data_IF_572771088688
#
_entry.id   IF_572771088688
#
_cell.length_a   1.000
_cell.length_b   1.000
_cell.length_c   1.000
_cell.angle_alpha   90.00
_cell.angle_beta   90.00
_cell.angle_gamma   90.00
#
_symmetry.space_group_name_H-M   'P 1'
#
loop_
_entity.id
_entity.type
_entity.pdbx_description
1 polymer ?
#
# COMPACT_ATOMS: atom_id res chain seq x y z
N UNK A 1 -14.86 0.75 -23.16
CA UNK A 1 -15.19 0.31 -21.77
C UNK A 1 -13.77 0.50 -21.14
N UNK A 2 -13.79 1.66 -20.53
CA UNK A 2 -12.53 1.84 -20.22
C UNK A 2 -12.40 1.61 -18.93
N UNK A 3 -12.58 0.72 -17.76
CA UNK A 3 -12.34 -0.28 -16.82
C UNK A 3 -13.01 -1.46 -16.83
N UNK A 4 -12.98 -2.11 -17.90
CA UNK A 4 -12.69 -3.84 -18.43
C UNK A 4 -11.73 -3.79 -18.25
N UNK A 5 -11.18 -5.49 -18.50
CA UNK A 5 -10.30 -6.08 -18.33
C UNK A 5 -9.02 -5.82 -18.16
N UNK A 6 -7.49 -5.22 -18.74
CA UNK A 6 -6.02 -5.09 -18.67
C UNK A 6 -5.98 -3.88 -17.56
N UNK A 7 -7.20 -3.26 -17.75
CA UNK A 7 -7.30 -2.04 -17.07
C UNK A 7 -7.64 -1.90 -15.18
N UNK A 8 -8.65 -2.87 -14.76
CA UNK A 8 -8.46 -3.30 -13.58
C UNK A 8 -7.30 -4.06 -12.98
N UNK A 9 -6.06 -4.55 -13.66
CA UNK A 9 -5.22 -4.78 -13.06
C UNK A 9 -4.04 -3.57 -12.97
N UNK A 10 -4.36 -2.28 -13.64
CA UNK A 10 -3.36 -1.40 -13.72
C UNK A 10 -3.82 -0.30 -12.10
N UNK A 11 -5.78 -0.36 -12.24
CA UNK A 11 -6.36 0.32 -11.27
C UNK A 11 -5.94 -0.38 -9.94
N UNK A 12 -5.65 -1.69 -9.68
CA UNK A 12 -5.18 -2.62 -8.77
C UNK A 12 -3.43 -2.32 -8.54
N UNK A 13 -2.74 -2.49 -9.20
CA UNK A 13 -1.39 -2.06 -9.43
C UNK A 13 -1.46 -0.79 -8.40
N UNK A 14 -1.73 0.50 -8.91
CA UNK A 14 -2.16 2.00 -8.22
C UNK A 14 -2.15 1.95 -7.07
N UNK A 15 -3.38 1.24 -6.87
CA UNK A 15 -4.07 0.99 -5.49
C UNK A 15 -2.73 0.71 -4.20
N UNK A 16 -2.36 -0.34 -4.60
CA UNK A 16 -1.49 -0.99 -3.73
C UNK A 16 0.20 -0.23 -4.00
N UNK A 17 0.15 0.55 -5.00
CA UNK A 17 1.52 1.27 -4.93
C UNK A 17 1.42 2.28 -3.62
N UNK A 18 0.47 2.89 -4.05
CA UNK A 18 -0.43 4.25 -3.16
C UNK A 18 0.30 3.34 -1.44
N UNK A 19 -0.72 2.62 -1.67
CA UNK A 19 -0.91 2.40 -0.26
C UNK A 19 0.30 1.48 0.39
N UNK A 20 0.85 0.46 0.21
CA UNK A 20 2.44 0.24 -0.02
C UNK A 20 3.54 1.48 0.49
N UNK A 21 3.02 2.64 -0.69
CA UNK A 21 4.34 3.63 -0.01
C UNK A 21 4.15 4.67 1.17
N UNK A 22 2.75 4.87 0.85
CA UNK A 22 2.16 5.38 2.28
C UNK A 22 2.48 4.55 3.57
N UNK A 23 1.99 3.88 3.62
CA UNK A 23 2.31 2.59 4.98
C UNK A 23 3.93 2.74 5.01
N UNK A 24 4.87 2.50 4.21
CA UNK A 24 6.43 2.59 4.35
C UNK A 24 6.45 3.99 4.98
N UNK A 25 6.16 5.38 4.48
CA UNK A 25 6.79 6.53 4.95
C UNK A 25 5.98 7.00 6.61
N UNK A 26 5.00 6.77 6.82
CA UNK A 26 4.27 7.50 7.60
C UNK A 26 4.82 6.48 8.76
N UNK A 27 5.56 5.31 8.96
CA UNK A 27 6.26 4.79 9.98
C UNK A 27 7.75 4.88 9.62
N UNK A 28 8.28 5.37 9.13
CA UNK A 28 9.56 6.28 8.94
C UNK A 28 9.62 7.69 9.09
N UNK A 29 8.26 8.15 9.86
CA UNK A 29 8.10 9.61 10.27
C UNK A 29 7.53 9.60 11.32
N UNK A 30 7.97 9.25 12.42
CA UNK A 30 6.44 8.71 13.44
C UNK A 30 6.57 10.17 14.23
N UNK A 31 7.52 11.11 14.53
CA UNK A 31 7.53 12.09 14.85
C UNK A 31 6.41 12.94 14.93
N UNK A 32 5.61 12.78 13.47
CA UNK A 32 4.13 13.80 13.34
C UNK A 32 3.08 13.24 14.05
N UNK A 33 2.91 11.66 13.80
CA UNK A 33 2.06 11.12 14.60
C UNK A 33 2.39 10.98 16.52
N UNK A 34 3.64 10.86 16.48
CA UNK A 34 3.77 11.38 18.26
C UNK A 34 3.33 12.58 18.66
N UNK A 35 3.38 13.84 17.67
CA UNK A 35 3.15 15.17 18.05
C UNK A 35 1.50 15.14 17.99
N UNK A 36 0.77 13.96 17.40
CA UNK A 36 -0.85 14.29 17.89
C UNK A 36 -0.89 12.86 18.63
N UNK A 37 -0.31 12.26 18.84
CA UNK A 37 -0.77 10.96 19.78
C UNK A 37 -1.74 9.61 19.19
N UNK A 38 -0.87 9.19 18.34
CA UNK A 38 -1.95 8.80 17.17
C UNK A 38 -0.76 7.41 16.98
N UNK A 39 -1.59 6.31 16.97
CA UNK A 39 -0.40 5.44 16.32
C UNK A 39 -0.44 5.55 14.67
N UNK A 40 0.64 5.40 14.08
CA UNK A 40 0.41 5.49 12.48
C UNK A 40 -0.14 4.41 11.85
N UNK A 41 0.15 3.07 11.94
CA UNK A 41 -0.83 1.65 11.70
C UNK A 41 -2.27 2.08 12.12
N UNK A 42 -2.59 2.60 13.17
CA UNK A 42 -4.33 2.65 12.49
C UNK A 42 -4.58 3.86 11.95
N UNK A 43 -3.98 5.06 12.32
CA UNK A 43 -4.15 6.19 11.29
C UNK A 43 -4.22 5.48 9.81
N UNK A 44 -3.07 5.04 9.26
CA UNK A 44 -2.99 4.21 7.83
C UNK A 44 -4.34 3.22 7.44
N UNK A 45 -4.94 2.64 8.27
CA UNK A 45 -5.71 1.54 7.94
C UNK A 45 -7.07 2.33 8.26
N UNK A 46 -7.18 3.47 8.70
CA UNK A 46 -8.11 4.38 8.90
C UNK A 46 -8.74 5.04 7.61
N UNK A 47 -7.39 5.97 7.23
CA UNK A 47 -7.14 6.17 5.67
C UNK A 47 -7.61 5.23 4.71
N UNK A 48 -6.99 4.67 5.22
CA UNK A 48 -7.36 3.03 4.09
C UNK A 48 -8.63 3.01 3.68
N UNK A 49 -10.02 3.16 4.63
CA UNK A 49 -10.87 3.26 4.50
C UNK A 49 -11.81 3.78 4.28
N UNK A 50 -11.46 5.10 4.42
CA UNK A 50 -11.91 6.41 4.04
C UNK A 50 -11.86 6.38 2.62
N UNK A 51 -10.22 6.29 2.12
CA UNK A 51 -9.72 6.31 0.78
C UNK A 51 -10.32 5.19 0.08
N UNK A 52 -10.54 4.29 0.39
CA UNK A 52 -11.58 2.93 -0.42
C UNK A 52 -12.76 3.54 -0.68
N UNK A 53 -13.51 3.80 0.11
CA UNK A 53 -14.58 4.11 0.21
C UNK A 53 -14.96 5.41 -0.81
N UNK A 54 -14.47 6.25 -0.86
CA UNK A 54 -14.11 7.52 -1.88
C UNK A 54 -13.60 6.86 -3.21
N UNK A 55 -12.92 6.11 -2.90
CA UNK A 55 -12.12 5.53 -4.81
C UNK A 55 -13.41 4.77 -5.31
N UNK A 56 -14.34 3.86 -4.55
CA UNK A 56 -15.83 3.89 -5.16
C UNK A 56 -16.08 4.06 -6.23
N UNK A 57 -15.83 5.99 -6.26
CA UNK A 57 -16.83 6.44 -7.26
C UNK A 57 -15.80 6.45 -8.60
N UNK A 58 -15.10 6.07 -8.21
CA UNK A 58 -14.25 5.90 -10.10
C UNK A 58 -13.60 4.62 -10.16
N UNK A 59 -13.16 3.95 -9.13
CA UNK A 59 -12.38 2.72 -9.57
C UNK A 59 -13.48 1.30 -9.83
N UNK A 60 -13.18 0.18 -10.24
CA UNK A 60 -14.35 -0.89 -10.26
C UNK A 60 -13.97 -1.81 -9.49
N UNK A 61 -12.78 -1.44 -8.47
CA UNK A 61 -11.82 -2.33 -7.76
C UNK A 61 -11.43 -1.57 -6.88
N UNK A 62 -11.55 -2.53 -5.58
CA UNK A 62 -11.32 -1.67 -4.02
C UNK A 62 -10.27 -2.56 -3.36
N UNK A 63 -8.71 -2.96 -2.54
CA UNK A 63 -8.41 -3.67 -2.28
C UNK A 63 -8.97 -3.79 -0.79
N UNK A 64 -8.60 -5.38 -0.25
CA UNK A 64 -9.07 -6.07 1.00
C UNK A 64 -7.93 -5.30 1.60
N UNK A 65 -8.07 -4.23 2.37
CA UNK A 65 -7.39 -3.77 3.40
C UNK A 65 -7.27 -4.26 4.73
N UNK A 66 -8.41 -4.79 5.06
CA UNK A 66 -8.68 -5.62 6.07
C UNK A 66 -8.54 -6.75 6.29
N UNK A 67 -7.71 -7.30 4.94
CA UNK A 67 -7.57 -9.03 5.09
C UNK A 67 -5.96 -8.83 5.91
N UNK A 68 -6.52 -9.77 7.38
CA UNK A 68 -4.44 -10.04 8.30
C UNK A 68 -3.41 -10.11 7.32
N UNK A 69 -3.97 -10.99 5.81
CA UNK A 69 -2.33 -11.22 5.31
C UNK A 69 -2.20 -10.02 4.31
N UNK A 70 -2.79 -8.92 3.78
CA UNK A 70 -2.44 -7.50 3.41
C UNK A 70 -1.94 -7.00 3.99
N UNK A 71 -2.08 -6.90 5.56
CA UNK A 71 -1.41 -5.99 6.88
C UNK A 71 -0.07 -6.72 7.06
N UNK A 72 -0.52 -7.83 6.95
CA UNK A 72 1.36 -8.75 7.40
C UNK A 72 2.29 -8.70 6.24
N UNK A 73 1.33 -8.41 4.67
CA UNK A 73 2.43 -8.37 3.91
C UNK A 73 3.15 -6.82 4.12
N UNK A 74 1.76 -5.67 4.43
CA UNK A 74 2.20 -3.89 4.14
C UNK A 74 3.56 -4.33 5.39
N UNK A 75 3.31 -4.83 6.04
CA UNK A 75 4.53 -4.70 7.63
C UNK A 75 5.59 -5.55 7.06
N UNK A 76 5.56 -6.40 5.85
CA UNK A 76 6.96 -7.05 5.96
C UNK A 76 7.76 -6.30 5.18
N UNK A 77 6.35 -5.39 3.76
CA UNK A 77 7.25 -4.60 3.01
C UNK A 77 7.97 -3.25 3.87
N UNK A 78 7.45 -2.94 4.85
CA UNK A 78 8.34 -1.85 5.68
C UNK A 78 9.18 -2.73 6.32
N UNK A 79 9.47 -3.37 7.01
CA UNK A 79 10.57 -3.74 7.50
C UNK A 79 11.64 -4.13 6.63
N UNK A 80 11.33 -4.42 5.46
CA UNK A 80 12.41 -4.45 4.57
C UNK A 80 12.83 -3.23 3.66
N UNK A 81 12.16 -2.13 3.98
CA UNK A 81 12.67 -0.81 3.77
C UNK A 81 13.48 -0.51 4.43
N UNK A 82 13.68 -0.71 5.35
CA UNK A 82 13.98 0.00 7.06
C UNK A 82 15.59 -1.14 6.67
N UNK A 83 15.24 -2.42 6.56
CA UNK A 83 16.70 -3.00 6.21
C UNK A 83 17.43 -2.83 4.87
N UNK A 84 16.80 -2.55 3.95
CA UNK A 84 17.28 -1.39 2.53
C UNK A 84 17.74 -0.33 3.54
N UNK A 85 17.21 0.49 4.02
CA UNK A 85 18.12 1.72 4.55
C UNK A 85 19.14 1.97 5.34
N UNK A 86 19.24 0.58 6.16
CA UNK A 86 20.46 0.58 7.06
C UNK A 86 21.71 -0.50 6.38
N UNK A 87 21.15 -1.16 5.09
CA UNK A 87 22.31 -1.91 4.36
C UNK A 87 23.02 -0.61 3.47
N UNK A 88 22.12 0.45 3.50
CA UNK A 88 22.85 1.57 2.15
C UNK A 88 23.63 1.83 3.07
N UNK A 89 23.72 2.52 4.54
CA UNK A 89 24.39 3.39 5.13
C UNK A 89 25.91 2.54 5.37
N UNK A 90 25.61 0.86 5.52
CA UNK A 90 26.84 0.56 5.79
C UNK A 90 28.01 0.37 4.52
N UNK A 91 27.34 0.64 3.47
CA UNK A 91 28.65 1.04 2.24
C UNK A 91 29.02 -0.48 1.69
N UNK A 92 29.98 -0.44 0.71
CA UNK A 92 30.91 -1.55 0.01
C UNK A 92 30.04 -2.63 -0.64
N UNK A 93 30.51 -3.80 -1.34
CA UNK A 93 30.40 -4.76 -2.32
C UNK A 93 29.23 -5.45 -1.57
N UNK A 94 29.35 -5.73 -0.40
CA UNK A 94 28.70 -7.06 0.75
C UNK A 94 27.15 -6.59 1.14
N UNK A 95 27.43 -5.04 1.12
CA UNK A 95 26.15 -4.27 1.52
C UNK A 95 25.04 -4.11 0.49
N UNK A 96 26.01 -3.88 -0.90
CA UNK A 96 24.88 -4.01 -2.29
C UNK A 96 24.55 -4.75 -2.66
N UNK A 97 25.29 -6.34 -2.40
CA UNK A 97 24.08 -7.64 -2.27
C UNK A 97 23.29 -7.74 -1.55
N UNK A 98 23.55 -7.65 -0.38
CA UNK A 98 22.39 -7.31 0.57
C UNK A 98 21.32 -6.69 0.56
N UNK A 99 21.29 -5.65 -0.03
CA UNK A 99 20.30 -5.01 -0.43
C UNK A 99 19.66 -5.11 -1.95
N UNK A 100 19.96 -5.03 -2.68
CA UNK A 100 19.61 -6.07 -3.59
C UNK A 100 18.97 -7.30 -3.37
N UNK A 101 19.44 -8.38 -2.53
CA UNK A 101 18.31 -9.15 -1.95
C UNK A 101 17.34 -8.75 -1.33
N UNK A 102 17.28 -7.80 -0.53
CA UNK A 102 16.07 -7.30 0.09
C UNK A 102 15.01 -6.76 -0.66
N UNK A 103 15.87 -5.80 -1.73
CA UNK A 103 14.90 -5.16 -2.85
C UNK A 103 14.40 -6.72 -3.39
N UNK A 104 14.71 -7.46 -4.56
CA UNK A 104 13.70 -8.71 -4.64
C UNK A 104 13.52 -9.12 -3.87
N UNK A 105 13.37 -9.41 -2.35
CA UNK A 105 12.20 -9.60 -1.33
C UNK A 105 11.00 -9.05 -1.12
N UNK A 106 10.98 -7.66 -1.39
CA UNK A 106 10.08 -6.71 -1.53
C UNK A 106 9.22 -6.79 -2.93
N UNK A 107 9.92 -6.95 -3.78
CA UNK A 107 9.21 -6.96 -5.29
C UNK A 107 8.13 -8.74 -4.93
N UNK A 108 9.03 -9.16 -4.60
CA UNK A 108 8.18 -10.85 -3.84
C UNK A 108 7.20 -10.58 -3.25
N UNK A 109 6.93 -9.73 -1.95
CA UNK A 109 6.15 -9.37 -1.30
C UNK A 109 4.87 -8.76 -1.59
N UNK A 110 5.45 -7.60 -2.72
CA UNK A 110 4.66 -7.01 -3.37
C UNK A 110 3.69 -7.28 -4.60
N UNK A 111 4.63 -8.41 -4.78
CA UNK A 111 3.81 -9.34 -6.06
C UNK A 111 2.85 -10.42 -4.83
N UNK A 112 3.30 -10.73 -3.89
CA UNK A 112 2.13 -11.39 -3.10
C UNK A 112 0.96 -10.56 -2.72
N UNK A 113 0.73 -9.21 -2.51
CA UNK A 113 0.01 -8.66 -2.24
C UNK A 113 -0.62 -8.41 -3.59
N UNK A 114 0.03 -7.77 -4.85
CA UNK A 114 -0.95 -7.96 -6.01
C UNK A 114 -2.00 -9.15 -6.25
N UNK A 115 -1.33 -10.31 -5.55
CA UNK A 115 -2.38 -11.28 -6.01
C UNK A 115 -3.47 -11.85 -5.02
N UNK A 116 -3.44 -11.35 -3.80
CA UNK A 116 -4.74 -11.54 -2.68
C UNK A 116 -6.18 -11.53 -3.81
N UNK A 117 -7.20 -11.57 -3.06
CA UNK A 117 -8.55 -11.41 -3.81
C UNK A 117 -8.98 -9.99 -3.33
N UNK A 118 -9.56 -8.97 -4.67
CA UNK A 118 -9.75 -8.17 -4.39
C UNK A 118 -11.39 -7.84 -4.71
N UNK A 119 -11.84 -6.42 -3.62
CA UNK A 119 -13.20 -6.22 -3.80
C UNK A 119 -13.63 -5.43 -5.02
N UNK A 120 -15.03 -5.93 -5.70
CA UNK A 120 -15.41 -5.56 -7.15
C UNK A 120 -16.34 -4.53 -6.48
N UNK A 121 -16.11 -3.93 -7.53
CA UNK A 121 -17.27 -2.14 -7.31
C UNK A 121 -17.30 -2.30 -8.57
N UNK A 122 -18.83 -1.51 -8.25
CA UNK A 122 -19.98 -1.14 -9.05
C UNK A 122 -20.19 0.18 -9.13
N UNK A 123 -19.31 0.82 -10.26
CA UNK A 123 -19.24 2.42 -10.37
C UNK A 123 -20.49 3.59 -10.39
N UNK A 124 -21.00 3.85 -9.81
CA UNK A 124 -22.47 4.83 -9.94
C UNK A 124 -22.47 5.31 -11.65
N UNK A 125 -23.43 5.29 -11.73
CA UNK A 125 -23.87 5.67 -13.23
C UNK A 125 -24.31 7.01 -13.26
N UNK A 126 -23.55 7.80 -12.00
CA UNK A 126 -24.01 9.47 -12.20
C UNK A 126 -22.31 10.05 -11.17
N UNK A 127 -21.64 10.24 -11.92
CA UNK A 127 -20.27 10.80 -11.48
C UNK A 127 -20.81 11.82 -10.54
N UNK A 128 -20.57 11.98 -9.40
CA UNK A 128 -21.32 13.62 -8.67
C UNK A 128 -20.20 13.16 -7.37
N UNK A 129 -19.19 14.12 -7.06
CA UNK A 129 -18.29 13.71 -5.85
C UNK A 129 -19.46 13.88 -4.63
N UNK A 130 -19.55 12.33 -3.75
CA UNK A 130 -20.31 12.41 -3.00
C UNK A 130 -19.28 12.36 -1.26
N UNK A 131 -19.94 13.14 -0.50
CA UNK A 131 -18.74 12.86 0.89
C UNK A 131 -19.36 11.87 1.52
N UNK A 132 -17.80 11.20 2.03
CA UNK A 132 -17.76 9.99 2.85
C UNK A 132 -17.46 10.33 3.82
N UNK A 133 -18.20 10.53 5.22
CA UNK A 133 -17.71 10.19 6.36
C UNK A 133 -18.48 10.04 7.37
#
# INVERSE_FOLDING_TARGET
HLLTGGNKLWVRFFLLAVYATMYVRDHVRPEFHKALDIDPTEYDFEVYRITSEISRQVFPVVLDTDNPKFRAGLERVRILAGKIAEASEQGGLAAQLRMRAYQAQVGYALLKLYLLPTIKNEIPRTSRLQPAY
#
